data_IF_164877355049
#
_entry.id   IF_164877355049
#
_cell.length_a   1.000
_cell.length_b   1.000
_cell.length_c   1.000
_cell.angle_alpha   90.00
_cell.angle_beta   90.00
_cell.angle_gamma   90.00
#
_symmetry.space_group_name_H-M   'P 1'
#
loop_
_entity.id
_entity.type
_entity.pdbx_description
1 polymer ?
#
# COMPACT_ATOMS: atom_id res chain seq x y z
N UNK A 1 -33.05 -2.91 -25.73
CA UNK A 1 -32.64 -1.42 -26.19
C UNK A 1 -31.92 -0.92 -25.18
N UNK A 2 -31.00 -0.21 -25.70
CA UNK A 2 -30.71 1.12 -24.53
C UNK A 2 -31.20 2.67 -24.74
N UNK A 3 -31.31 3.29 -24.19
CA UNK A 3 -30.12 4.51 -24.49
C UNK A 3 -29.56 5.10 -23.10
N UNK A 4 -28.19 5.05 -23.45
CA UNK A 4 -27.55 6.37 -24.09
C UNK A 4 -27.07 7.16 -22.56
N UNK A 5 -26.10 7.59 -22.81
CA UNK A 5 -25.01 8.77 -21.72
C UNK A 5 -25.03 9.72 -21.86
N UNK A 6 -24.88 10.95 -20.75
CA UNK A 6 -24.60 12.30 -20.95
C UNK A 6 -24.41 12.47 -19.30
N UNK A 7 -22.97 12.38 -18.98
CA UNK A 7 -21.75 12.93 -18.55
C UNK A 7 -22.29 14.23 -18.31
N UNK A 8 -21.46 14.93 -17.38
CA UNK A 8 -21.28 16.13 -16.49
C UNK A 8 -22.28 16.89 -15.53
N UNK A 9 -21.83 16.15 -14.25
CA UNK A 9 -21.81 17.47 -13.23
C UNK A 9 -20.84 17.68 -12.57
N UNK A 10 -20.51 18.75 -13.61
CA UNK A 10 -19.12 19.08 -12.72
C UNK A 10 -19.79 20.39 -12.21
N UNK A 11 -19.58 20.10 -10.74
CA UNK A 11 -20.28 20.87 -9.55
C UNK A 11 -19.13 21.93 -9.22
N UNK A 12 -18.92 22.43 -10.21
CA UNK A 12 -17.73 23.84 -9.86
C UNK A 12 -18.50 24.77 -8.63
N UNK A 13 -18.11 24.53 -7.14
CA UNK A 13 -18.61 25.63 -6.47
C UNK A 13 -17.23 26.21 -6.08
N UNK A 14 -17.43 27.36 -6.47
CA UNK A 14 -16.65 28.75 -6.59
C UNK A 14 -17.16 29.35 -4.92
N UNK A 15 -16.49 29.28 -3.82
CA UNK A 15 -16.66 30.38 -2.72
C UNK A 15 -15.53 30.95 -2.83
N UNK A 16 -16.37 33.03 -3.08
CA UNK A 16 -15.81 33.71 -2.61
C UNK A 16 -16.05 34.15 -1.16
N UNK A 17 -15.62 33.65 -0.01
CA UNK A 17 -15.79 34.35 1.42
C UNK A 17 -14.52 35.45 1.87
N UNK A 18 -15.36 36.49 1.92
CA UNK A 18 -15.04 38.16 2.69
C UNK A 18 -15.09 38.12 3.71
N UNK A 19 -14.01 38.08 4.70
CA UNK A 19 -14.51 38.48 6.12
C UNK A 19 -14.17 37.11 7.52
N UNK A 20 -14.11 37.63 8.83
CA UNK A 20 -12.87 37.01 9.47
C UNK A 20 -13.49 36.22 9.74
N UNK A 21 -12.27 35.01 10.04
CA UNK A 21 -12.13 33.51 10.90
C UNK A 21 -13.36 32.86 10.42
N UNK A 22 -12.59 32.16 9.28
CA UNK A 22 -13.57 31.33 8.37
C UNK A 22 -13.03 29.92 8.46
N UNK A 23 -14.08 29.27 8.95
CA UNK A 23 -13.91 27.86 9.04
C UNK A 23 -14.42 27.15 8.00
N UNK A 24 -14.16 26.43 6.76
CA UNK A 24 -14.42 25.57 5.51
C UNK A 24 -14.67 23.98 5.56
N UNK A 25 -15.85 23.27 6.10
CA UNK A 25 -15.71 22.10 5.22
C UNK A 25 -15.63 22.04 4.29
N UNK A 26 -15.20 20.88 3.21
CA UNK A 26 -15.73 20.63 2.20
C UNK A 26 -16.08 18.90 1.97
N UNK A 27 -17.24 18.41 1.71
CA UNK A 27 -17.08 16.97 1.53
C UNK A 27 -17.53 17.12 -0.48
N UNK A 28 -16.58 16.80 -1.04
CA UNK A 28 -17.13 16.17 -2.42
C UNK A 28 -16.96 15.34 -3.18
N UNK A 29 -17.37 14.89 -4.01
CA UNK A 29 -16.67 13.71 -4.81
C UNK A 29 -15.53 14.13 -6.15
N UNK A 30 -15.81 15.35 -6.62
CA UNK A 30 -15.34 15.82 -7.88
C UNK A 30 -14.43 16.73 -7.63
N UNK A 31 -13.85 17.73 -8.54
CA UNK A 31 -12.67 18.77 -8.60
C UNK A 31 -13.33 19.88 -7.56
N UNK A 32 -12.22 20.49 -6.87
CA UNK A 32 -12.11 21.37 -5.97
C UNK A 32 -11.19 22.62 -6.36
N UNK A 33 -11.87 23.99 -6.66
CA UNK A 33 -10.83 24.89 -6.60
C UNK A 33 -11.04 26.07 -5.59
N UNK A 34 -9.73 26.15 -4.80
CA UNK A 34 -9.97 27.39 -3.78
C UNK A 34 -9.29 28.09 -3.98
N UNK A 35 -9.47 29.62 -4.75
CA UNK A 35 -8.76 31.31 -4.78
C UNK A 35 -8.77 31.97 -4.23
N UNK A 36 -7.49 32.75 -4.01
CA UNK A 36 -7.66 33.88 -3.32
C UNK A 36 -8.62 33.73 -2.15
N UNK A 37 -8.43 33.35 -0.61
CA UNK A 37 -9.01 33.83 0.55
C UNK A 37 -8.21 34.61 1.23
N UNK A 38 -8.26 35.40 1.82
CA UNK A 38 -7.68 35.86 2.67
C UNK A 38 -8.60 35.45 4.28
N UNK A 39 -7.70 35.37 5.41
CA UNK A 39 -7.91 34.93 6.46
C UNK A 39 -8.90 33.67 6.74
N UNK A 40 -8.61 33.05 5.74
CA UNK A 40 -9.20 31.53 5.83
C UNK A 40 -8.51 30.98 7.04
N UNK A 41 -8.52 30.17 8.15
CA UNK A 41 -8.22 29.33 9.81
C UNK A 41 -7.95 27.91 9.58
N UNK A 42 -8.88 27.74 8.72
CA UNK A 42 -9.28 25.74 8.75
C UNK A 42 -9.74 25.74 7.70
N UNK A 43 -9.48 24.35 7.50
CA UNK A 43 -9.65 23.91 5.83
C UNK A 43 -9.65 22.55 6.02
N UNK A 44 -10.76 21.77 6.12
CA UNK A 44 -10.25 20.26 5.38
C UNK A 44 -11.49 20.18 4.36
N UNK A 45 -10.93 18.98 3.36
CA UNK A 45 -12.12 18.73 2.45
C UNK A 45 -11.39 17.23 2.46
N UNK A 46 -12.60 16.40 2.41
CA UNK A 46 -12.42 14.93 1.74
C UNK A 46 -12.79 14.56 0.54
N UNK A 47 -12.46 13.60 0.24
CA UNK A 47 -12.78 12.72 -1.36
C UNK A 47 -13.15 13.58 -2.02
N UNK A 48 -12.34 14.58 -2.83
CA UNK A 48 -11.86 15.09 -3.73
C UNK A 48 -11.14 14.60 -5.05
N UNK A 49 -11.12 14.69 -6.31
CA UNK A 49 -10.91 14.38 -7.01
C UNK A 49 -9.36 15.18 -7.32
N UNK A 50 -9.18 16.17 -8.25
CA UNK A 50 -8.54 17.39 -8.26
C UNK A 50 -9.15 18.66 -7.10
N UNK A 51 -7.65 18.72 -6.72
CA UNK A 51 -7.85 19.93 -5.75
C UNK A 51 -6.52 20.86 -6.23
N UNK A 52 -7.25 22.17 -6.73
CA UNK A 52 -6.50 23.41 -6.39
C UNK A 52 -6.79 24.43 -5.38
N UNK A 53 -5.65 23.93 -4.48
CA UNK A 53 -5.06 25.64 -3.34
C UNK A 53 -4.37 26.70 -3.66
N UNK A 54 -4.96 28.00 -4.17
CA UNK A 54 -4.72 29.05 -5.02
C UNK A 54 -4.43 30.01 -3.71
N UNK A 55 -3.20 30.24 -3.43
CA UNK A 55 -3.07 31.73 -2.98
C UNK A 55 -3.84 32.00 -1.49
N UNK A 56 -4.21 30.72 -0.89
CA UNK A 56 -4.53 31.10 0.40
C UNK A 56 -3.89 31.97 1.80
N UNK A 57 -4.05 32.61 2.06
CA UNK A 57 -2.68 33.90 3.54
C UNK A 57 -4.01 33.53 4.48
N UNK A 58 -2.81 33.06 5.79
CA UNK A 58 -3.43 32.88 7.71
C UNK A 58 -4.27 31.46 7.44
N UNK A 59 -4.05 30.60 6.56
CA UNK A 59 -4.54 29.86 6.87
C UNK A 59 -4.07 28.78 7.81
N UNK A 60 -3.95 28.16 8.88
CA UNK A 60 -3.79 28.31 10.38
C UNK A 60 -3.72 26.72 9.86
N UNK A 61 -4.47 25.42 9.66
CA UNK A 61 -4.68 24.45 9.64
C UNK A 61 -5.02 24.15 8.10
N UNK A 62 -4.68 22.76 7.38
CA UNK A 62 -5.26 22.53 6.28
C UNK A 62 -5.10 20.89 6.14
N UNK A 63 -5.76 20.24 6.29
CA UNK A 63 -6.44 18.69 6.15
C UNK A 63 -6.74 18.52 4.89
N UNK A 64 -6.16 17.16 4.34
CA UNK A 64 -7.04 16.91 2.63
C UNK A 64 -7.01 15.33 3.01
N UNK A 65 -8.24 14.79 3.33
CA UNK A 65 -8.01 13.36 3.10
C UNK A 65 -8.51 12.53 1.82
N UNK A 66 -8.04 11.65 0.98
CA UNK A 66 -8.73 10.75 0.08
C UNK A 66 -8.38 11.69 -1.03
N UNK A 67 -7.52 12.44 -2.05
CA UNK A 67 -7.09 13.01 -2.78
C UNK A 67 -6.92 12.02 -3.93
N UNK A 68 -7.45 12.17 -4.60
CA UNK A 68 -6.36 12.02 -6.35
C UNK A 68 -5.44 12.89 -6.49
N UNK A 69 -5.68 13.96 -6.76
CA UNK A 69 -4.29 14.88 -6.92
C UNK A 69 -4.45 16.10 -5.91
N UNK A 70 -3.07 16.68 -5.75
CA UNK A 70 -3.22 18.15 -4.89
C UNK A 70 -2.49 18.83 -5.14
N UNK A 71 -2.51 20.18 -6.15
CA UNK A 71 -1.81 21.08 -6.36
C UNK A 71 -1.95 22.47 -5.18
N UNK A 72 -1.29 22.28 -4.50
CA UNK A 72 -1.29 23.60 -3.29
C UNK A 72 -0.17 24.33 -2.90
N UNK A 73 -0.40 25.81 -3.97
CA UNK A 73 0.76 26.56 -4.21
C UNK A 73 0.29 28.03 -3.54
N UNK A 74 1.55 28.36 -2.66
CA UNK A 74 1.50 29.87 -2.10
C UNK A 74 0.64 30.28 -0.95
N UNK A 75 0.63 29.07 -0.01
CA UNK A 75 0.45 29.39 0.75
C UNK A 75 1.11 30.01 2.37
N UNK A 76 0.18 30.80 3.22
CA UNK A 76 1.32 31.79 4.04
C UNK A 76 0.76 31.58 4.96
N UNK A 77 1.78 31.42 6.39
CA UNK A 77 1.11 31.84 7.99
C UNK A 77 0.73 30.28 8.24
N UNK A 78 0.89 29.47 8.26
CA UNK A 78 0.21 28.06 8.50
C UNK A 78 0.52 27.40 9.35
N UNK A 79 0.19 26.54 10.15
CA UNK A 79 0.95 26.18 11.10
C UNK A 79 0.47 24.55 10.83
N UNK A 80 -0.53 23.73 10.50
CA UNK A 80 -0.04 22.77 10.27
C UNK A 80 -0.79 22.43 8.98
N UNK A 81 -0.58 21.14 8.34
CA UNK A 81 -0.68 20.82 6.97
C UNK A 81 -0.55 19.13 6.87
N UNK A 82 -1.64 18.59 6.71
CA UNK A 82 -1.99 17.06 6.73
C UNK A 82 -2.50 16.76 4.79
N UNK A 83 -2.07 15.38 4.28
CA UNK A 83 -2.28 14.72 3.29
C UNK A 83 -2.37 13.41 3.81
N UNK A 84 -3.90 13.11 3.70
CA UNK A 84 -4.43 11.83 4.04
C UNK A 84 -4.59 10.74 2.31
N UNK A 85 -3.83 9.69 1.99
CA UNK A 85 -3.90 9.14 1.02
C UNK A 85 -4.55 9.53 -0.01
N UNK A 86 -3.02 10.46 -0.58
CA UNK A 86 -3.39 11.53 -1.93
C UNK A 86 -2.33 10.75 -2.86
N UNK A 87 -3.23 10.46 -4.01
CA UNK A 87 -2.24 10.25 -5.16
C UNK A 87 -1.04 10.59 -5.64
N UNK A 88 -1.49 11.79 -6.21
CA UNK A 88 -0.47 12.85 -6.51
C UNK A 88 -0.75 14.16 -5.84
N UNK A 89 0.45 14.78 -4.90
CA UNK A 89 0.46 16.02 -4.74
C UNK A 89 1.94 17.21 -4.50
N UNK A 90 1.27 18.10 -4.78
CA UNK A 90 2.49 19.11 -5.71
C UNK A 90 1.97 20.09 -4.97
N UNK A 91 2.91 20.21 -3.61
CA UNK A 91 3.08 21.64 -3.08
C UNK A 91 4.22 22.50 -2.80
N UNK A 92 4.00 23.77 -3.44
CA UNK A 92 4.99 24.59 -3.73
C UNK A 92 4.96 26.33 -2.77
N UNK A 93 5.87 26.42 -2.68
CA UNK A 93 5.78 27.89 -1.68
C UNK A 93 5.02 27.84 -0.58
N UNK A 94 5.33 27.35 0.94
CA UNK A 94 4.93 27.29 2.07
C UNK A 94 5.53 28.67 2.73
N UNK A 95 5.30 29.19 3.19
CA UNK A 95 6.32 30.03 4.32
C UNK A 95 5.41 30.51 5.41
N UNK A 96 6.45 30.63 6.36
CA UNK A 96 6.02 30.28 7.79
C UNK A 96 5.07 29.10 8.85
N UNK A 97 5.93 28.41 8.13
CA UNK A 97 5.31 26.89 8.52
C UNK A 97 5.96 25.62 9.43
N UNK A 98 5.00 25.07 10.84
CA UNK A 98 5.55 24.27 11.74
C UNK A 98 5.51 23.02 11.27
N UNK A 99 4.73 22.14 10.91
CA UNK A 99 4.35 20.52 10.97
C UNK A 99 4.21 19.82 9.75
N UNK A 100 4.66 19.71 9.01
CA UNK A 100 4.29 19.19 7.40
C UNK A 100 4.05 17.36 7.26
N UNK A 101 2.87 16.81 7.73
CA UNK A 101 2.02 15.67 7.84
C UNK A 101 2.01 14.93 6.32
N UNK A 102 2.39 14.08 5.75
CA UNK A 102 2.32 13.50 4.65
C UNK A 102 2.08 12.05 4.39
N UNK A 103 0.73 11.62 4.78
CA UNK A 103 0.62 10.02 5.28
C UNK A 103 -0.02 9.04 3.80
N UNK A 104 0.17 8.27 3.15
CA UNK A 104 0.30 7.45 1.82
C UNK A 104 0.07 8.15 0.64
N UNK A 105 1.33 9.26 0.90
CA UNK A 105 0.77 10.01 -0.56
C UNK A 105 1.75 9.04 -1.59
N UNK A 106 1.64 8.65 -2.56
CA UNK A 106 2.59 8.13 -3.59
C UNK A 106 3.67 8.59 -4.34
N UNK A 107 3.05 9.85 -4.64
CA UNK A 107 4.09 11.15 -5.53
C UNK A 107 3.73 12.46 -4.76
N UNK A 108 5.20 13.10 -3.99
CA UNK A 108 4.78 14.63 -3.78
C UNK A 108 6.24 15.44 -4.07
N UNK A 109 5.79 16.24 -4.64
CA UNK A 109 6.67 16.96 -5.09
C UNK A 109 6.57 18.53 -4.15
N UNK A 110 7.58 18.82 -3.03
CA UNK A 110 7.16 19.65 -2.24
C UNK A 110 8.66 20.63 -2.21
N UNK A 111 8.34 21.94 -3.03
CA UNK A 111 8.98 22.84 -3.06
C UNK A 111 9.01 23.90 -2.29
N UNK A 112 10.46 24.57 -2.38
CA UNK A 112 10.49 25.51 -1.49
C UNK A 112 9.96 25.84 -0.19
N UNK A 113 10.39 25.68 1.00
CA UNK A 113 9.98 25.42 2.41
C UNK A 113 11.12 26.82 3.19
N UNK A 114 10.64 27.21 3.73
CA UNK A 114 10.91 28.38 4.74
C UNK A 114 10.73 28.43 6.23
N UNK A 115 11.34 28.15 7.05
CA UNK A 115 11.02 28.12 8.17
C UNK A 115 10.48 26.59 8.46
N UNK A 116 10.45 26.03 7.95
CA UNK A 116 10.25 24.84 8.51
C UNK A 116 11.06 23.95 9.51
N UNK A 117 10.18 23.66 10.71
CA UNK A 117 10.37 22.88 12.34
C UNK A 117 10.39 21.31 12.18
N UNK A 118 9.64 21.06 11.28
CA UNK A 118 9.72 19.24 11.52
C UNK A 118 9.02 19.40 10.24
N UNK A 119 9.45 17.76 9.95
CA UNK A 119 8.99 17.11 8.57
C UNK A 119 8.90 15.74 8.63
N UNK A 120 7.89 14.82 8.80
CA UNK A 120 7.36 13.56 9.12
C UNK A 120 6.92 12.86 8.11
N UNK A 121 7.72 11.62 7.20
CA UNK A 121 6.47 11.31 5.85
C UNK A 121 6.84 10.35 6.93
N UNK A 122 5.15 10.09 8.20
CA UNK A 122 4.40 8.84 8.74
C UNK A 122 4.09 8.24 7.82
N UNK A 123 4.55 6.91 7.15
CA UNK A 123 4.12 5.57 6.64
C UNK A 123 3.36 5.25 7.86
N UNK A 124 1.79 5.22 7.95
CA UNK A 124 1.61 4.64 8.64
C UNK A 124 1.73 2.81 8.89
N UNK A 125 2.32 2.74 10.11
CA UNK A 125 2.00 1.25 11.06
C UNK A 125 1.14 0.48 10.32
N UNK A 126 0.51 0.23 8.82
CA UNK A 126 0.28 -0.84 8.88
C UNK A 126 0.71 -2.08 9.20
N UNK A 127 1.11 -2.33 10.47
CA UNK A 127 1.36 -3.90 10.71
C UNK A 127 0.28 -5.02 10.76
N UNK A 128 1.10 -5.04 9.13
CA UNK A 128 1.09 -6.61 8.50
C UNK A 128 1.33 -7.45 9.43
N UNK A 129 0.61 -7.77 10.65
CA UNK A 129 1.24 -9.00 11.14
C UNK A 129 0.79 -10.86 10.63
N UNK A 130 1.60 -10.53 9.75
CA UNK A 130 1.39 -12.24 9.07
C UNK A 130 2.32 -13.16 9.42
N UNK A 131 1.74 -14.24 9.72
CA UNK A 131 2.34 -15.06 10.28
C UNK A 131 2.37 -16.70 10.03
N UNK A 132 3.47 -17.50 9.29
CA UNK A 132 3.53 -18.74 8.35
C UNK A 132 3.35 -19.61 9.50
N UNK A 133 2.29 -20.33 10.00
CA UNK A 133 1.79 -21.47 11.11
C UNK A 133 2.49 -22.73 11.05
N UNK A 134 2.39 -22.88 10.20
CA UNK A 134 1.76 -24.29 9.44
C UNK A 134 3.03 -24.25 8.09
N UNK A 135 4.38 -25.51 8.20
CA UNK A 135 4.86 -25.78 6.39
C UNK A 135 5.29 -27.08 6.37
N UNK A 136 4.59 -28.07 6.09
CA UNK A 136 4.63 -29.67 5.97
C UNK A 136 4.76 -29.63 4.11
N UNK A 137 5.93 -30.72 4.21
CA UNK A 137 6.29 -31.81 2.98
C UNK A 137 5.64 -33.02 2.99
N UNK A 138 4.92 -33.13 2.22
CA UNK A 138 3.93 -34.44 1.96
C UNK A 138 4.09 -34.88 0.58
N UNK A 139 3.69 -36.45 0.41
CA UNK A 139 3.57 -36.87 -0.66
C UNK A 139 2.33 -36.68 -1.50
N UNK A 140 1.97 -37.28 -2.37
CA UNK A 140 0.42 -37.16 -3.27
C UNK A 140 -0.79 -37.90 -2.51
N UNK A 141 -0.24 -38.74 -1.30
CA UNK A 141 -1.23 -39.27 -0.54
C UNK A 141 -1.42 -38.30 0.91
N UNK A 142 -0.81 -37.44 1.16
CA UNK A 142 -0.95 -36.39 2.30
C UNK A 142 0.24 -36.98 3.34
N UNK A 143 0.88 -37.91 2.90
CA UNK A 143 1.83 -38.74 3.84
C UNK A 143 3.05 -37.71 4.34
N UNK A 144 3.27 -37.19 5.16
CA UNK A 144 4.18 -36.22 5.97
C UNK A 144 5.77 -36.99 5.32
N UNK A 145 6.62 -36.83 4.28
CA UNK A 145 8.09 -37.46 4.26
C UNK A 145 8.87 -36.40 3.69
N UNK A 146 10.04 -36.32 3.91
CA UNK A 146 11.51 -35.10 3.50
C UNK A 146 12.09 -35.78 2.86
N UNK A 147 12.35 -37.25 1.99
CA UNK A 147 13.26 -37.48 0.63
C UNK A 147 12.15 -38.24 0.06
N UNK A 148 12.37 -37.74 -1.19
CA UNK A 148 11.64 -38.15 -2.31
C UNK A 148 12.26 -38.80 -3.65
N UNK A 149 12.21 -39.63 -4.59
CA UNK A 149 12.97 -40.09 -5.63
C UNK A 149 12.55 -39.08 -6.69
N UNK A 150 13.43 -39.22 -7.66
CA UNK A 150 12.99 -38.95 -9.03
C UNK A 150 12.10 -38.67 -9.83
N UNK A 151 11.57 -38.20 -9.98
CA UNK A 151 9.38 -38.01 -10.39
C UNK A 151 8.54 -38.29 -9.62
N UNK A 152 8.97 -38.45 -8.44
CA UNK A 152 7.84 -38.26 -7.32
C UNK A 152 7.20 -36.92 -7.17
N UNK A 153 6.05 -36.48 -6.79
CA UNK A 153 5.71 -35.14 -6.42
C UNK A 153 5.57 -35.21 -4.56
N UNK A 154 6.45 -33.43 -4.58
CA UNK A 154 6.50 -33.26 -3.55
C UNK A 154 4.94 -32.26 -3.16
N UNK A 155 4.02 -32.36 -2.12
CA UNK A 155 3.57 -31.40 -1.61
C UNK A 155 4.16 -30.25 -0.80
N UNK A 156 3.80 -29.41 -0.89
CA UNK A 156 4.27 -28.11 0.27
C UNK A 156 2.65 -27.71 0.91
N UNK A 157 2.49 -28.01 1.99
CA UNK A 157 1.75 -27.47 2.26
C UNK A 157 1.56 -26.51 3.93
N UNK A 158 0.90 -25.21 3.72
CA UNK A 158 1.71 -24.63 4.52
C UNK A 158 0.18 -23.58 4.97
N UNK A 159 0.29 -22.79 6.10
CA UNK A 159 -1.10 -22.53 6.67
C UNK A 159 -0.37 -20.79 6.96
N UNK A 160 -1.10 -19.99 7.00
CA UNK A 160 -0.77 -18.20 6.81
C UNK A 160 -1.77 -17.85 7.72
N UNK A 161 -1.26 -17.09 8.77
CA UNK A 161 -2.23 -15.96 9.83
C UNK A 161 -1.73 -14.97 9.78
N UNK A 162 -3.11 -14.48 9.73
CA UNK A 162 -3.32 -12.33 9.67
C UNK A 162 -3.42 -12.41 11.52
N UNK A 163 -2.59 -12.20 11.97
CA UNK A 163 -2.66 -12.37 13.40
C UNK A 163 -2.32 -11.10 14.13
N UNK A 164 -2.29 -10.02 13.06
CA UNK A 164 -2.85 -8.67 13.06
C UNK A 164 -4.56 -7.82 13.06
N UNK A 165 -4.34 -6.72 13.36
CA UNK A 165 -5.76 -6.11 12.95
C UNK A 165 -6.02 -5.07 11.99
N UNK A 166 -4.52 -5.13 10.58
CA UNK A 166 -4.90 -5.04 9.03
C UNK A 166 -5.65 -6.02 8.27
N UNK A 167 -6.52 -6.04 7.20
CA UNK A 167 -6.54 -6.86 6.30
C UNK A 167 -5.50 -6.67 5.46
N UNK A 168 -5.01 -7.81 4.62
CA UNK A 168 -4.02 -7.94 3.22
C UNK A 168 -4.83 -7.91 2.21
N UNK A 169 -5.14 -6.82 1.87
CA UNK A 169 -5.81 -7.48 0.38
C UNK A 169 -5.02 -6.82 -0.75
N UNK A 170 -5.03 -9.07 -1.30
CA UNK A 170 -4.23 -9.01 -2.90
C UNK A 170 -2.92 -9.07 -2.48
N UNK A 171 -2.29 -9.74 -1.14
CA UNK A 171 -1.08 -9.78 -0.15
C UNK A 171 -0.36 -10.65 -1.69
N UNK A 172 0.88 -10.60 -1.96
CA UNK A 172 1.90 -11.61 -2.79
C UNK A 172 2.34 -12.99 -2.22
N UNK A 173 1.67 -14.00 -2.20
CA UNK A 173 2.86 -15.12 -1.34
C UNK A 173 3.65 -16.29 -2.89
N UNK A 174 4.46 -15.98 -2.53
CA UNK A 174 5.70 -16.52 -3.40
C UNK A 174 6.23 -18.24 -3.00
N UNK A 175 6.28 -19.17 -3.95
CA UNK A 175 7.06 -20.12 -3.37
C UNK A 175 8.56 -20.25 -4.49
N UNK A 176 9.38 -20.45 -3.77
CA UNK A 176 10.65 -20.73 -4.39
C UNK A 176 11.29 -22.27 -4.09
N UNK A 177 11.79 -22.31 -4.94
CA UNK A 177 12.24 -23.92 -4.65
C UNK A 177 14.18 -23.85 -5.39
N UNK A 178 14.36 -24.27 -4.57
CA UNK A 178 16.28 -23.94 -4.84
C UNK A 178 16.84 -25.36 -4.75
N UNK A 179 17.66 -26.04 -5.98
CA UNK A 179 18.17 -27.06 -6.09
C UNK A 179 19.70 -26.99 -5.00
N UNK A 180 20.25 -28.41 -5.04
CA UNK A 180 21.18 -28.42 -4.11
C UNK A 180 22.55 -27.28 -4.43
N UNK A 181 22.72 -26.70 -5.44
CA UNK A 181 23.16 -25.61 -6.18
C UNK A 181 23.15 -24.62 -6.11
N UNK A 182 21.88 -24.67 -5.48
CA UNK A 182 21.07 -23.06 -4.81
C UNK A 182 20.69 -22.24 -6.53
N UNK A 183 20.43 -23.34 -7.55
CA UNK A 183 19.66 -22.81 -8.71
C UNK A 183 17.93 -22.64 -8.56
N UNK A 184 17.55 -22.00 -9.26
CA UNK A 184 15.92 -21.70 -9.11
C UNK A 184 15.53 -23.09 -9.91
N UNK A 185 14.50 -24.09 -9.20
CA UNK A 185 14.13 -24.84 -10.02
C UNK A 185 12.71 -24.64 -10.36
N UNK A 186 11.97 -23.86 -9.27
CA UNK A 186 10.19 -23.49 -9.26
C UNK A 186 10.46 -21.80 -8.62
N UNK A 187 9.52 -21.26 -9.09
CA UNK A 187 9.20 -20.21 -9.04
C UNK A 187 7.55 -19.67 -9.00
N UNK A 188 6.85 -20.42 -8.11
CA UNK A 188 5.06 -19.65 -7.96
C UNK A 188 4.80 -18.77 -7.11
N UNK A 189 3.49 -18.48 -7.56
CA UNK A 189 2.86 -17.65 -6.69
C UNK A 189 1.30 -17.07 -6.75
N UNK A 190 0.64 -16.85 -5.38
CA UNK A 190 -0.53 -16.47 -5.86
C UNK A 190 -0.62 -15.31 -5.03
N UNK A 191 -2.00 -14.64 -5.90
CA UNK A 191 -2.35 -12.98 -4.53
C UNK A 191 -3.70 -13.53 -3.99
N UNK A 192 -3.82 -13.44 -2.33
CA UNK A 192 -4.59 -13.95 -1.28
C UNK A 192 -4.72 -12.37 -0.59
N UNK A 193 -6.00 -12.63 -0.51
CA UNK A 193 -6.34 -11.48 0.63
C UNK A 193 -7.45 -12.23 2.16
N UNK A 194 -6.23 -12.01 3.23
CA UNK A 194 -6.00 -12.36 4.43
C UNK A 194 -6.71 -11.58 5.51
N UNK A 195 -8.10 -11.85 6.26
CA UNK A 195 -8.86 -10.77 6.63
C UNK A 195 -8.32 -11.34 8.78
N UNK A 196 -8.30 -10.00 9.25
CA UNK A 196 -7.52 -10.29 10.33
C UNK A 196 -8.02 -11.33 11.17
N UNK A 197 -7.26 -11.97 12.09
CA UNK A 197 -7.63 -13.39 12.65
C UNK A 197 -8.29 -14.28 11.77
N UNK A 198 -7.97 -14.35 10.50
CA UNK A 198 -7.90 -15.43 9.76
C UNK A 198 -6.66 -16.21 9.33
N UNK A 199 -6.95 -17.40 8.70
CA UNK A 199 -6.17 -18.43 8.89
C UNK A 199 -6.62 -18.77 7.03
N UNK A 200 -5.68 -19.02 6.36
CA UNK A 200 -5.68 -19.57 4.83
C UNK A 200 -4.71 -20.97 5.15
N UNK A 201 -5.21 -22.11 4.25
CA UNK A 201 -4.41 -22.82 3.65
C UNK A 201 -4.06 -23.37 2.52
N UNK A 202 -3.03 -23.44 2.13
CA UNK A 202 -2.48 -23.46 0.74
C UNK A 202 -1.66 -24.63 0.30
N UNK A 203 -1.98 -25.21 -0.69
CA UNK A 203 -1.38 -26.77 -0.78
C UNK A 203 -0.79 -26.45 -2.46
N UNK A 204 0.37 -26.73 -2.58
CA UNK A 204 1.16 -26.76 -3.65
C UNK A 204 2.20 -28.27 -4.47
N UNK A 205 1.95 -28.53 -5.53
CA UNK A 205 2.44 -30.00 -6.02
C UNK A 205 3.52 -29.51 -6.58
N UNK A 206 4.93 -29.69 -6.35
CA UNK A 206 6.07 -29.83 -7.50
C UNK A 206 6.31 -31.37 -7.59
N UNK A 207 6.31 -31.64 -9.05
CA UNK A 207 7.08 -32.54 -9.76
C UNK A 207 8.51 -32.80 -9.92
N UNK A 208 9.21 -33.40 -9.10
CA UNK A 208 10.83 -33.33 -9.31
C UNK A 208 10.97 -34.26 -10.44
N UNK A 209 11.52 -33.53 -11.57
CA UNK A 209 12.50 -33.98 -12.69
C UNK A 209 13.03 -35.11 -12.60
N UNK A 210 12.61 -36.17 -13.14
CA UNK A 210 13.49 -37.59 -13.69
C UNK A 210 14.65 -37.22 -13.37
N UNK A 211 15.45 -36.29 -14.35
CA UNK A 211 17.35 -35.99 -14.63
C UNK A 211 17.43 -34.42 -13.38
N UNK A 212 16.44 -34.74 -12.10
CA UNK A 212 16.90 -34.21 -11.21
C UNK A 212 18.11 -34.33 -10.36
N UNK A 213 19.39 -33.45 -9.96
CA UNK A 213 20.37 -33.69 -9.23
C UNK A 213 19.46 -34.59 -7.47
N UNK A 214 20.19 -35.21 -7.51
CA UNK A 214 20.02 -35.92 -5.98
C UNK A 214 20.59 -34.85 -4.96
N UNK A 215 20.39 -34.69 -3.45
CA UNK A 215 20.68 -33.62 -2.79
C UNK A 215 19.76 -33.02 -1.87
N UNK A 216 20.22 -32.33 -1.40
CA UNK A 216 19.32 -31.36 -0.24
C UNK A 216 18.43 -30.55 -1.10
N UNK A 217 17.12 -29.95 -1.62
CA UNK A 217 16.58 -29.39 -2.09
C UNK A 217 15.69 -28.07 -1.03
N UNK A 218 15.74 -26.72 -1.29
CA UNK A 218 14.81 -25.88 -0.14
C UNK A 218 13.87 -24.99 -0.84
N UNK A 219 12.83 -24.90 -0.04
CA UNK A 219 11.58 -24.58 -0.27
C UNK A 219 11.43 -23.54 0.64
N UNK A 220 11.14 -22.22 -0.29
CA UNK A 220 10.93 -20.81 0.71
C UNK A 220 9.42 -20.65 0.50
N UNK A 221 8.92 -20.07 1.62
CA UNK A 221 7.68 -19.68 1.11
C UNK A 221 7.78 -18.05 1.58
N UNK A 222 7.20 -17.24 1.11
CA UNK A 222 7.31 -15.99 1.94
C UNK A 222 5.79 -15.01 1.21
N UNK A 223 5.42 -14.31 2.34
CA UNK A 223 4.34 -13.43 2.23
C UNK A 223 4.87 -11.73 1.90
N UNK A 224 4.00 -10.95 0.83
CA UNK A 224 4.72 -9.88 0.34
C UNK A 224 3.11 -9.08 0.41
N UNK A 225 3.43 -7.66 1.08
CA UNK A 225 1.89 -7.19 0.61
C UNK A 225 1.69 -6.68 -1.14
N UNK A 226 2.78 -6.91 -1.60
CA UNK A 226 2.51 -6.75 -3.37
C UNK A 226 3.92 -7.22 -3.96
N UNK A 227 4.38 -7.13 -5.30
CA UNK A 227 5.56 -7.53 -6.07
C UNK A 227 6.91 -6.40 -5.11
N UNK A 228 7.95 -7.41 -5.31
CA UNK A 228 8.87 -6.26 -4.73
C UNK A 228 9.51 -5.21 -5.33
N UNK A 229 9.12 -5.07 -6.57
CA UNK A 229 9.48 -4.28 -7.99
C UNK A 229 8.41 -3.02 -7.92
N UNK A 230 6.91 -3.65 -7.47
CA UNK A 230 6.27 -2.48 -7.42
C UNK A 230 6.44 -1.84 -5.78
N UNK A 231 7.41 -1.79 -4.97
CA UNK A 231 7.59 -1.34 -3.53
C UNK A 231 6.69 -2.17 -2.41
N UNK A 232 6.31 -3.57 -3.11
CA UNK A 232 5.97 -4.55 -2.12
C UNK A 232 6.63 -4.79 -0.98
N UNK A 233 6.34 -4.90 0.06
CA UNK A 233 6.70 -5.17 1.63
C UNK A 233 7.10 -6.41 1.66
N UNK A 234 7.94 -7.24 2.10
CA UNK A 234 8.32 -8.78 2.99
C UNK A 234 7.84 -8.34 4.16
N UNK A 235 6.94 -9.69 4.42
CA UNK A 235 6.02 -9.62 5.73
C UNK A 235 6.29 -10.82 6.29
N UNK A 236 6.35 -11.72 5.71
CA UNK A 236 6.76 -13.01 6.44
C UNK A 236 7.35 -14.37 5.50
N UNK A 237 8.41 -14.53 6.24
CA UNK A 237 9.31 -16.08 5.37
C UNK A 237 9.44 -17.33 6.25
N UNK A 238 9.16 -18.11 5.56
CA UNK A 238 9.10 -19.39 6.37
C UNK A 238 10.38 -20.74 4.98
N UNK A 239 10.74 -21.49 5.62
CA UNK A 239 11.66 -22.75 4.90
C UNK A 239 12.08 -24.00 5.30
N UNK A 240 11.54 -24.48 4.52
CA UNK A 240 11.98 -26.47 5.00
C UNK A 240 12.73 -27.00 3.65
N UNK A 241 13.21 -27.67 3.94
CA UNK A 241 13.90 -28.85 3.21
C UNK A 241 13.19 -30.44 2.94
N UNK A 242 13.78 -31.12 1.37
CA UNK A 242 13.97 -32.40 0.83
C UNK A 242 15.01 -32.75 0.53
N UNK A 243 15.10 -33.91 0.58
CA UNK A 243 16.23 -34.88 -0.25
C UNK A 243 15.47 -35.39 -1.12
N UNK A 244 16.77 -35.22 -2.53
CA UNK A 244 16.19 -36.27 -3.67
C UNK A 244 16.97 -37.43 -3.50
N UNK A 245 16.57 -38.32 -3.90
CA UNK A 245 17.25 -39.47 -4.24
C UNK A 245 17.58 -40.12 -5.21
#
# INVERSE_FOLDING_TARGET
MKPCFASAAVLILIIFLIFHNVIVHVHCQGNAEVSRKRNLQYFEMTRAMDVDLLRTRNLQCLEMTKAISADVLRLRNLDYFELKRTMNADVVKLRNYQCLELMRTMNADVLRLRNLVYFEMVTPPHEYLINITKMLLTNQEGVPQTIFAKGDMVQIDFTIENIGSTRLDNGLISILILDPLNTTVLLTYTFETISPSSTIEIIMGYRIPTEAISGTYTVKVAVFTDWPSEGGIGLEIEQTTFNVV
#
